data_IF_086891933309
#
_entry.id   IF_086891933309
#
_cell.length_a   1.000
_cell.length_b   1.000
_cell.length_c   1.000
_cell.angle_alpha   90.00
_cell.angle_beta   90.00
_cell.angle_gamma   90.00
#
_symmetry.space_group_name_H-M   'P 1'
#
loop_
_entity.id
_entity.type
_entity.pdbx_description
1 polymer ?
#
# COMPACT_ATOMS: atom_id res chain seq x y z
N UNK A 1 6.88 -7.81 -6.51
CA UNK A 1 6.86 -6.91 -7.83
C UNK A 1 8.42 -6.19 -7.39
N UNK A 2 8.87 -6.26 -9.10
CA UNK A 2 10.16 -6.07 -8.97
C UNK A 2 10.29 -4.57 -9.23
N UNK A 3 10.97 -3.64 -8.96
CA UNK A 3 10.82 -2.56 -9.70
C UNK A 3 12.26 -1.88 -10.58
N UNK A 4 12.47 -1.59 -11.96
CA UNK A 4 13.63 -1.06 -12.38
C UNK A 4 13.08 -0.14 -13.10
N UNK A 5 14.80 0.65 -12.73
CA UNK A 5 14.85 1.75 -13.19
C UNK A 5 15.10 1.55 -14.93
N UNK A 6 14.18 2.66 -15.34
CA UNK A 6 13.50 2.96 -17.23
C UNK A 6 14.79 3.12 -17.73
N UNK A 7 15.93 3.70 -17.40
CA UNK A 7 17.00 4.01 -18.11
C UNK A 7 18.09 3.11 -18.00
N UNK A 8 18.68 2.19 -17.28
CA UNK A 8 19.57 0.97 -16.20
C UNK A 8 18.82 -0.21 -16.65
N UNK A 9 17.55 -0.57 -16.41
CA UNK A 9 17.05 -1.73 -16.37
C UNK A 9 17.69 -2.59 -15.16
N UNK A 10 18.10 -1.70 -14.10
CA UNK A 10 18.90 -2.41 -12.58
C UNK A 10 17.25 -2.23 -12.37
N UNK A 11 17.88 -3.75 -11.49
CA UNK A 11 16.12 -3.78 -10.54
C UNK A 11 16.90 -2.55 -9.20
N UNK A 12 16.30 -1.40 -8.72
CA UNK A 12 16.55 -0.78 -7.84
C UNK A 12 15.50 -0.96 -6.30
N UNK A 13 14.35 -1.92 -6.38
CA UNK A 13 13.26 -2.41 -5.25
C UNK A 13 12.97 -3.67 -5.38
N UNK A 14 12.70 -4.32 -4.60
CA UNK A 14 11.61 -5.77 -4.40
C UNK A 14 10.63 -5.13 -3.75
N UNK A 15 8.91 -4.96 -3.88
CA UNK A 15 8.49 -5.18 -2.40
C UNK A 15 7.57 -7.16 -2.97
N UNK A 16 6.78 -6.90 -1.78
CA UNK A 16 5.94 -8.34 -1.64
C UNK A 16 5.01 -7.93 -0.81
N UNK A 17 3.80 -8.81 -1.54
CA UNK A 17 2.63 -8.82 0.08
C UNK A 17 2.63 -10.16 0.15
N UNK A 18 3.06 -9.71 1.82
CA UNK A 18 3.06 -10.98 2.82
C UNK A 18 1.93 -11.93 2.96
N UNK A 19 1.01 -10.96 3.20
CA UNK A 19 -0.62 -11.78 3.58
C UNK A 19 -1.50 -10.57 3.15
N UNK A 20 -2.94 -10.84 2.85
CA UNK A 20 -4.11 -10.33 2.89
C UNK A 20 -5.03 -10.46 3.75
N UNK A 21 -5.46 -9.37 4.46
CA UNK A 21 -6.55 -9.68 5.84
C UNK A 21 -7.63 -8.71 5.64
N UNK A 22 -8.89 -9.44 6.12
CA UNK A 22 -9.91 -8.58 6.14
C UNK A 22 -10.36 -8.47 7.16
N UNK A 23 -10.77 -7.28 8.09
CA UNK A 23 -11.13 -6.97 9.08
C UNK A 23 -12.22 -5.79 9.37
N UNK A 24 -13.06 -5.70 10.45
CA UNK A 24 -14.19 -4.89 10.67
C UNK A 24 -13.72 -3.86 11.42
N UNK A 25 -12.52 -4.02 11.98
CA UNK A 25 -11.99 -2.58 12.94
C UNK A 25 -10.50 -3.18 13.01
N UNK A 26 -9.58 -1.77 13.31
CA UNK A 26 -8.49 -1.88 13.91
C UNK A 26 -8.56 -0.76 14.96
N UNK A 27 -7.42 -0.77 15.82
CA UNK A 27 -6.59 0.79 16.54
C UNK A 27 -5.69 1.92 15.17
N UNK A 28 -5.94 3.23 16.27
CA UNK A 28 -5.33 4.35 15.26
C UNK A 28 -4.62 4.67 16.68
N UNK A 29 -2.97 4.67 16.68
CA UNK A 29 -2.20 5.13 17.42
C UNK A 29 -1.80 6.79 17.55
N UNK A 30 -2.44 7.72 18.13
CA UNK A 30 -2.27 8.96 19.13
C UNK A 30 -0.97 9.44 19.11
N UNK A 31 0.04 8.48 20.10
CA UNK A 31 0.80 8.64 20.69
C UNK A 31 0.62 8.60 22.21
N UNK A 32 1.76 8.60 22.94
CA UNK A 32 1.31 8.51 24.67
C UNK A 32 0.51 7.32 25.28
N UNK A 33 0.41 5.99 24.26
CA UNK A 33 -0.45 5.42 25.35
C UNK A 33 -2.11 5.55 25.02
N UNK A 34 -2.62 6.56 24.03
CA UNK A 34 -3.90 6.62 23.54
C UNK A 34 -3.81 6.05 22.56
N UNK A 35 -4.80 4.99 22.09
CA UNK A 35 -5.60 4.74 20.99
C UNK A 35 -6.59 4.46 20.60
N UNK A 36 -7.45 4.71 19.31
CA UNK A 36 -8.94 4.59 19.09
C UNK A 36 -9.35 3.55 18.53
N UNK A 37 -10.38 2.88 18.33
CA UNK A 37 -11.11 1.73 17.47
C UNK A 37 -11.66 3.11 16.43
N UNK A 38 -11.00 2.16 15.14
CA UNK A 38 -11.69 2.58 13.86
C UNK A 38 -12.45 1.70 13.00
N UNK A 39 -13.42 2.12 12.29
CA UNK A 39 -14.11 0.97 11.33
C UNK A 39 -14.22 2.17 9.84
N UNK A 40 -14.60 1.13 9.02
CA UNK A 40 -14.54 1.33 7.52
C UNK A 40 -15.41 2.08 7.48
N UNK A 41 -15.18 2.89 6.57
CA UNK A 41 -16.53 3.84 5.59
C UNK A 41 -17.10 3.02 4.56
N UNK A 42 -16.47 2.48 3.69
CA UNK A 42 -17.27 1.64 2.85
C UNK A 42 -17.61 0.20 2.87
N UNK A 43 -17.50 -0.56 4.17
CA UNK A 43 -17.57 -1.90 4.87
C UNK A 43 -16.53 -2.32 5.03
N UNK A 44 -15.84 -2.63 4.83
CA UNK A 44 -14.59 -3.79 5.16
C UNK A 44 -13.23 -2.99 5.04
N UNK A 45 -12.23 -3.39 5.87
CA UNK A 45 -10.86 -2.84 6.03
C UNK A 45 -10.39 -4.06 5.13
N UNK A 46 -9.66 -3.97 4.09
CA UNK A 46 -8.52 -5.21 3.25
C UNK A 46 -6.93 -4.25 4.06
N UNK A 47 -6.49 -5.67 4.49
CA UNK A 47 -4.98 -4.88 5.12
C UNK A 47 -4.17 -5.99 4.51
N UNK A 48 -2.92 -4.91 4.11
CA UNK A 48 -2.03 -6.14 3.07
C UNK A 48 -0.81 -5.88 4.00
N UNK A 49 -0.20 -6.74 4.38
CA UNK A 49 1.19 -7.06 5.20
C UNK A 49 2.12 -7.17 3.93
N UNK A 50 2.66 -6.03 3.77
CA UNK A 50 3.84 -5.61 2.67
C UNK A 50 5.94 -5.80 3.40
N UNK A 51 6.34 -6.31 2.86
CA UNK A 51 7.73 -6.17 3.24
C UNK A 51 8.43 -5.28 1.67
N UNK A 52 9.39 -4.31 2.08
CA UNK A 52 10.16 -4.11 0.42
C UNK A 52 11.58 -4.00 1.06
N UNK A 53 12.22 -4.21 0.23
CA UNK A 53 13.83 -4.43 -0.16
C UNK A 53 14.36 -3.41 -1.21
N UNK A 54 15.07 -2.38 -0.45
CA UNK A 54 15.97 -1.08 -1.67
C UNK A 54 17.34 -1.89 -1.69
N UNK A 55 17.75 -1.47 -3.47
CA UNK A 55 19.20 -1.61 -3.48
C UNK A 55 19.92 -0.67 -3.36
N UNK A 56 21.33 -0.65 -3.55
CA UNK A 56 22.58 0.33 -3.85
C UNK A 56 21.95 1.48 -4.07
N UNK A 57 21.59 1.31 -5.66
CA UNK A 57 21.39 2.36 -6.70
C UNK A 57 19.63 3.07 -6.11
N UNK A 58 19.07 2.54 -5.48
CA UNK A 58 17.94 2.88 -5.12
C UNK A 58 17.87 4.81 -4.65
N UNK A 59 17.51 5.46 -5.63
CA UNK A 59 17.34 6.86 -5.38
C UNK A 59 15.82 7.20 -4.87
N UNK A 60 15.61 7.96 -3.51
CA UNK A 60 14.32 8.24 -3.11
C UNK A 60 13.68 9.03 -3.91
N UNK A 61 14.23 9.71 -4.53
CA UNK A 61 14.00 11.24 -5.84
C UNK A 61 12.93 10.48 -6.76
N UNK A 62 13.06 9.33 -7.20
CA UNK A 62 12.78 8.56 -8.16
C UNK A 62 10.98 8.08 -7.92
N UNK A 63 10.52 8.14 -6.46
CA UNK A 63 9.41 7.96 -5.74
C UNK A 63 8.23 6.77 -6.16
N UNK A 64 9.26 6.21 -5.16
CA UNK A 64 8.48 4.88 -5.09
C UNK A 64 6.95 5.15 -4.24
N UNK A 65 5.79 5.41 -4.89
CA UNK A 65 4.56 4.85 -4.39
C UNK A 65 4.12 3.30 -3.93
N UNK A 66 4.96 2.77 -3.61
CA UNK A 66 4.81 1.70 -3.30
C UNK A 66 4.51 1.39 -1.70
N UNK A 67 3.17 1.42 -1.42
CA UNK A 67 2.65 1.93 -0.23
C UNK A 67 1.39 2.34 -0.06
N UNK A 68 0.96 3.56 -1.51
CA UNK A 68 -0.20 3.98 -1.18
C UNK A 68 -1.36 3.70 -1.67
N UNK A 69 -2.60 3.91 -0.72
CA UNK A 69 -3.81 3.20 -1.07
C UNK A 69 -4.87 3.33 -2.27
N UNK A 70 -3.91 4.60 -3.11
CA UNK A 70 -4.50 5.39 -4.10
C UNK A 70 -4.09 4.61 -5.37
N UNK A 71 -3.15 3.46 -5.16
CA UNK A 71 -2.59 2.66 -6.51
C UNK A 71 -3.42 1.83 -6.40
N UNK A 72 -4.52 1.36 -5.59
CA UNK A 72 -5.05 0.16 -6.03
C UNK A 72 -6.59 0.27 -6.37
N UNK A 73 -6.66 -0.81 -6.25
CA UNK A 73 -8.92 -0.60 -7.33
C UNK A 73 -8.75 -2.14 -6.53
N UNK A 74 -10.16 -2.80 -6.17
CA UNK A 74 -10.62 -4.19 -6.15
C UNK A 74 -11.26 -4.60 -7.84
N UNK A 75 -11.35 -5.59 -8.20
CA UNK A 75 -12.37 -6.09 -9.43
C UNK A 75 -13.10 -6.90 -8.27
N UNK A 76 -14.17 -6.33 -7.80
CA UNK A 76 -15.59 -7.26 -7.30
C UNK A 76 -15.63 -8.85 -7.80
N UNK A 77 -16.88 -9.59 -7.24
CA UNK A 77 -16.57 -10.91 -7.54
C UNK A 77 -17.93 -10.55 -8.61
N UNK A 78 -18.77 -9.85 -9.40
CA UNK A 78 -19.77 -9.08 -9.94
C UNK A 78 -18.93 -8.19 -11.23
N UNK A 79 -18.09 -8.47 -11.48
CA UNK A 79 -16.98 -7.90 -12.47
C UNK A 79 -16.77 -6.24 -12.36
N UNK A 80 -17.77 -5.73 -10.80
CA UNK A 80 -17.39 -4.38 -11.63
C UNK A 80 -15.88 -3.73 -10.28
N UNK A 81 -15.42 -2.90 -11.07
CA UNK A 81 -14.17 -2.57 -10.41
C UNK A 81 -14.33 -1.46 -9.43
N UNK A 82 -13.95 -1.44 -8.08
CA UNK A 82 -14.07 -0.07 -7.06
C UNK A 82 -12.55 0.29 -7.39
N UNK A 83 -12.61 1.60 -7.23
CA UNK A 83 -11.90 2.73 -6.70
C UNK A 83 -12.11 3.28 -6.20
N UNK A 84 -10.75 4.13 -5.43
CA UNK A 84 -10.47 5.25 -4.24
C UNK A 84 -10.88 4.58 -2.66
N UNK A 85 -10.12 3.39 -2.90
CA UNK A 85 -9.95 2.75 -1.30
C UNK A 85 -9.29 2.95 -0.40
N UNK A 86 -9.06 4.61 -0.73
CA UNK A 86 -8.28 5.74 0.63
C UNK A 86 -9.49 6.27 1.21
N UNK A 87 -9.57 5.48 2.43
CA UNK A 87 -10.53 6.80 3.08
C UNK A 87 -9.88 7.29 4.25
N UNK A 88 -10.22 8.43 5.30
CA UNK A 88 -9.96 8.89 6.47
C UNK A 88 -9.58 7.61 7.56
N UNK A 89 -10.65 6.75 7.80
CA UNK A 89 -10.27 5.40 8.57
C UNK A 89 -9.14 4.70 7.85
N UNK A 90 -9.46 4.80 6.72
CA UNK A 90 -8.32 3.43 6.54
C UNK A 90 -6.57 3.91 6.52
N UNK A 91 -6.45 5.18 6.68
CA UNK A 91 -5.14 5.84 7.18
C UNK A 91 -4.76 5.79 8.62
N UNK A 92 -5.91 6.00 9.30
CA UNK A 92 -5.68 5.92 10.87
C UNK A 92 -5.00 4.15 11.27
N UNK A 93 -6.07 3.31 10.38
CA UNK A 93 -5.89 1.84 10.87
C UNK A 93 -4.33 1.70 10.70
N UNK A 94 -4.47 1.04 12.19
CA UNK A 94 -3.07 0.37 12.13
C UNK A 94 -1.88 1.25 11.79
N UNK A 95 -2.13 3.16 12.19
CA UNK A 95 -1.03 3.89 11.94
C UNK A 95 0.58 3.71 12.42
N UNK A 96 0.57 3.12 13.22
CA UNK A 96 1.95 2.60 13.91
C UNK A 96 2.63 1.82 12.71
N UNK A 97 2.19 0.82 12.36
CA UNK A 97 2.87 -0.77 11.36
C UNK A 97 2.82 0.24 10.07
N UNK A 98 2.25 1.41 9.57
CA UNK A 98 3.00 1.75 8.60
C UNK A 98 4.16 2.38 7.80
N UNK A 99 3.94 1.75 6.37
CA UNK A 99 5.92 2.41 5.92
C UNK A 99 6.00 3.61 6.17
N UNK A 100 7.66 3.62 6.32
CA UNK A 100 8.42 5.01 6.96
C UNK A 100 7.97 6.27 5.55
N UNK A 101 8.09 7.24 5.63
CA UNK A 101 7.80 8.61 4.42
C UNK A 101 8.98 8.10 3.65
N UNK A 102 9.80 8.24 3.94
CA UNK A 102 11.36 7.50 3.51
C UNK A 102 11.75 6.66 3.36
N UNK A 103 12.37 6.00 2.19
CA UNK A 103 13.03 4.74 1.97
C UNK A 103 14.18 5.19 2.08
N UNK A 104 15.53 4.46 1.90
CA UNK A 104 16.75 4.74 1.74
C UNK A 104 17.66 3.46 1.40
N UNK A 105 18.75 3.69 0.69
CA UNK A 105 18.79 2.65 -0.31
C UNK A 105 19.82 1.35 0.59
N UNK A 106 19.64 -0.19 0.17
CA UNK A 106 20.43 -0.77 0.77
C UNK A 106 19.33 -1.15 2.16
N UNK A 107 17.67 -1.38 1.97
CA UNK A 107 17.19 -0.95 3.47
C UNK A 107 16.79 -2.18 3.06
N UNK A 108 15.96 -2.85 4.30
CA UNK A 108 14.54 -3.60 4.51
C UNK A 108 13.57 -2.69 5.82
N UNK A 109 12.26 -3.22 4.66
CA UNK A 109 10.70 -2.06 5.49
C UNK A 109 9.73 -3.56 5.29
N UNK A 110 9.09 -2.97 6.42
CA UNK A 110 7.89 -3.92 6.27
C UNK A 110 6.87 -2.97 7.07
N UNK A 111 5.76 -2.65 6.60
CA UNK A 111 4.60 -2.36 7.15
C UNK A 111 2.99 -2.84 6.71
N UNK A 112 1.74 -2.25 7.05
CA UNK A 112 0.37 -2.55 6.18
C UNK A 112 0.43 -1.01 6.24
N UNK A 113 -0.91 -1.76 4.70
CA UNK A 113 -1.39 -0.92 3.76
C UNK A 113 -2.71 -1.23 3.90
N UNK A 114 -3.42 -0.11 4.46
CA UNK A 114 -5.17 -0.65 4.75
C UNK A 114 -6.03 -0.13 3.70
N UNK A 115 -7.03 -0.61 3.18
CA UNK A 115 -8.00 -0.79 1.88
C UNK A 115 -9.56 -0.30 2.43
N UNK A 116 -10.07 0.58 2.08
CA UNK A 116 -11.67 0.48 2.97
C UNK A 116 -12.30 0.42 0.79
N UNK A 117 -12.85 -0.94 1.29
CA UNK A 117 -13.33 -1.96 0.69
C UNK A 117 -15.14 -1.81 0.80
N UNK A 118 -16.01 -1.97 -0.43
CA UNK A 118 -16.99 -2.71 0.03
C UNK A 118 -16.90 -4.36 -0.17
N UNK A 119 -16.30 -4.57 -1.14
CA UNK A 119 -15.80 -6.03 -1.24
C UNK A 119 -14.74 -6.95 0.01
N UNK A 120 -15.18 -7.76 0.57
CA UNK A 120 -14.11 -9.02 1.14
C UNK A 120 -13.85 -9.85 0.32
N UNK A 121 -14.15 -10.18 -1.41
CA UNK A 121 -13.17 -11.23 -2.11
C UNK A 121 -13.37 -10.12 -3.59
N UNK A 122 -12.22 -10.56 -4.09
CA UNK A 122 -12.21 -10.08 -5.78
C UNK A 122 -10.52 -10.40 -5.80
N UNK A 123 -10.18 -9.85 -6.83
CA UNK A 123 -9.07 -9.62 -7.13
C UNK A 123 -8.39 -8.20 -6.71
N UNK A 124 -7.34 -8.11 -6.29
CA UNK A 124 -6.59 -6.87 -5.93
C UNK A 124 -5.43 -6.15 -7.42
N UNK A 125 -6.21 -5.31 -7.79
CA UNK A 125 -5.21 -4.43 -8.64
C UNK A 125 -4.23 -3.20 -7.87
N UNK A 126 -2.92 -3.83 -8.90
CA UNK A 126 -2.18 -2.76 -8.35
C UNK A 126 -1.65 -2.04 -9.58
N UNK A 127 -1.93 -0.76 -9.32
CA UNK A 127 -1.48 0.43 -10.19
C UNK A 127 -0.08 1.36 -9.90
N UNK A 128 1.04 1.24 -11.03
CA UNK A 128 2.62 1.76 -10.70
C UNK A 128 1.68 3.35 -11.05
N UNK A 129 2.16 4.24 -9.91
CA UNK A 129 1.64 5.98 -10.20
C UNK A 129 3.07 6.12 -10.58
N UNK A 130 3.91 5.71 -11.00
CA UNK A 130 5.52 6.25 -11.52
C UNK A 130 5.44 6.54 -13.15
N UNK A 131 4.39 5.23 -13.69
CA UNK A 131 4.18 5.30 -14.91
C UNK A 131 3.17 6.71 -16.04
N UNK A 132 3.76 7.86 -15.75
CA UNK A 132 2.76 9.09 -16.49
C UNK A 132 4.35 9.44 -17.53
N UNK A 133 4.81 8.62 -17.84
CA UNK A 133 6.28 9.00 -19.30
C UNK A 133 5.79 7.83 -19.88
N UNK A 134 5.12 6.94 -20.14
CA UNK A 134 4.33 6.02 -20.89
C UNK A 134 3.70 6.39 -22.11
N UNK A 135 3.94 7.70 -22.97
CA UNK A 135 3.04 7.50 -24.52
C UNK A 135 3.86 7.44 -25.30
N UNK A 136 3.04 5.84 -26.02
CA UNK A 136 3.47 4.95 -27.15
C UNK A 136 4.81 4.79 -27.57
#
# INVERSE_FOLDING_TARGET
MQLFDPETDEEFAVWTVRSIEVVDSCEEDYGGGYTETVTPENGHFVVLDISIATSGEFDAAEGLYVGDPMAFSVLGGDGVTESNLSTASSYGCFSAETLPVELMPSQKYTGKIVLDSRNTSGSLIYKDMGDVNGVE
#
